data_IF_577273604507
#
_entry.id   IF_577273604507
#
_cell.length_a   1.000
_cell.length_b   1.000
_cell.length_c   1.000
_cell.angle_alpha   90.00
_cell.angle_beta   90.00
_cell.angle_gamma   90.00
#
_symmetry.space_group_name_H-M   'P 1'
#
loop_
_entity.id
_entity.type
_entity.pdbx_description
1 polymer ?
#
# COMPACT_ATOMS: atom_id res chain seq x y z
N UNK A 1 -45.80 47.69 12.96
CA UNK A 1 -44.40 47.82 12.40
C UNK A 1 -44.57 47.79 10.84
N UNK A 2 -43.73 48.85 9.99
CA UNK A 2 -43.53 48.74 8.49
C UNK A 2 -42.36 48.33 8.11
N UNK A 3 -42.22 47.30 7.08
CA UNK A 3 -41.63 46.46 6.44
C UNK A 3 -40.77 47.32 5.68
N UNK A 4 -39.52 47.67 6.23
CA UNK A 4 -38.32 48.57 4.67
C UNK A 4 -37.98 48.05 3.58
N UNK A 5 -37.77 46.56 4.13
CA UNK A 5 -36.98 45.44 3.17
C UNK A 5 -36.34 44.63 3.63
N UNK A 6 -35.74 43.64 2.81
CA UNK A 6 -35.30 42.09 3.15
C UNK A 6 -33.32 42.00 3.00
N UNK A 7 -32.29 41.80 3.87
CA UNK A 7 -31.16 41.66 3.74
C UNK A 7 -31.23 40.21 3.07
N UNK A 8 -30.65 39.70 2.59
CA UNK A 8 -30.10 38.20 2.39
C UNK A 8 -28.65 38.26 2.38
N UNK A 9 -27.97 37.02 3.32
CA UNK A 9 -26.80 36.73 3.79
C UNK A 9 -26.44 35.24 3.20
N UNK A 10 -25.30 34.99 2.45
CA UNK A 10 -24.99 34.04 1.79
C UNK A 10 -23.13 33.52 2.86
N UNK A 11 -23.06 32.24 2.92
CA UNK A 11 -21.82 31.69 2.85
C UNK A 11 -21.56 31.33 2.22
N UNK A 12 -20.78 31.58 0.90
CA UNK A 12 -20.45 30.90 -0.43
C UNK A 12 -19.45 29.63 -0.15
N UNK A 13 -19.64 28.56 -0.57
CA UNK A 13 -18.71 27.51 -0.86
C UNK A 13 -17.35 28.24 -1.38
N UNK A 14 -16.54 27.34 -0.66
CA UNK A 14 -15.07 27.43 -1.28
C UNK A 14 -14.89 27.20 -2.56
N UNK A 15 -13.99 28.16 -3.52
CA UNK A 15 -13.83 28.10 -5.12
C UNK A 15 -13.68 26.53 -5.44
N UNK A 16 -12.61 25.80 -4.57
CA UNK A 16 -11.85 24.73 -4.86
C UNK A 16 -13.11 23.35 -4.84
N UNK A 17 -14.32 23.59 -3.57
CA UNK A 17 -15.03 22.73 -3.51
C UNK A 17 -15.50 21.79 -4.26
N UNK A 18 -16.48 22.19 -5.46
CA UNK A 18 -16.78 21.59 -6.14
C UNK A 18 -16.14 20.69 -7.16
N UNK A 19 -14.92 20.97 -7.68
CA UNK A 19 -13.64 20.61 -8.27
C UNK A 19 -13.09 19.38 -7.53
N UNK A 20 -12.78 19.85 -6.16
CA UNK A 20 -12.39 18.73 -5.31
C UNK A 20 -13.57 17.62 -5.32
N UNK A 21 -14.41 17.96 -4.78
CA UNK A 21 -15.17 16.83 -4.70
C UNK A 21 -15.86 16.14 -5.97
N UNK A 22 -15.75 16.78 -7.32
CA UNK A 22 -15.91 15.77 -8.42
C UNK A 22 -14.60 14.72 -8.08
N UNK A 23 -13.18 15.30 -8.45
CA UNK A 23 -12.24 14.49 -7.86
C UNK A 23 -12.52 13.26 -7.17
N UNK A 24 -12.70 13.57 -5.66
CA UNK A 24 -13.08 12.55 -4.68
C UNK A 24 -13.91 11.50 -5.29
N UNK A 25 -14.72 12.34 -5.72
CA UNK A 25 -16.55 10.88 -6.30
C UNK A 25 -15.52 10.22 -7.77
N UNK A 26 -14.57 10.75 -8.13
CA UNK A 26 -13.69 10.15 -9.42
C UNK A 26 -12.97 8.97 -9.15
N UNK A 27 -12.21 9.08 -7.55
CA UNK A 27 -11.16 8.50 -6.65
C UNK A 27 -12.41 7.12 -5.51
N UNK A 28 -13.70 7.45 -6.24
CA UNK A 28 -14.79 6.46 -5.59
C UNK A 28 -14.84 6.77 -4.30
N UNK A 29 -14.77 7.80 -3.65
CA UNK A 29 -14.97 8.37 -2.11
C UNK A 29 -16.49 9.08 -2.47
N UNK A 30 -17.13 8.48 -1.00
CA UNK A 30 -18.34 9.11 -1.02
C UNK A 30 -18.52 10.22 -0.45
N UNK A 31 -19.04 11.62 -0.46
CA UNK A 31 -18.89 12.42 0.29
C UNK A 31 -20.67 12.66 0.94
N UNK A 32 -20.75 12.86 2.31
CA UNK A 32 -22.03 12.98 3.18
C UNK A 32 -22.02 14.24 3.81
N UNK A 33 -22.83 15.05 3.82
CA UNK A 33 -22.82 16.51 4.60
C UNK A 33 -23.65 16.84 5.81
N UNK A 34 -23.00 16.43 7.22
CA UNK A 34 -23.71 16.78 8.58
C UNK A 34 -23.38 17.99 8.87
N UNK A 35 -24.83 18.10 9.02
CA UNK A 35 -24.64 20.02 9.71
C UNK A 35 -25.95 20.26 10.60
N UNK A 36 -25.57 21.68 11.48
CA UNK A 36 -26.53 22.11 12.28
C UNK A 36 -27.66 23.25 11.51
N UNK A 37 -27.46 23.09 10.28
CA UNK A 37 -28.08 23.55 9.58
C UNK A 37 -29.40 23.73 9.25
N UNK A 38 -30.28 24.97 8.37
CA UNK A 38 -31.45 24.17 8.25
C UNK A 38 -31.71 23.39 7.06
N UNK A 39 -32.45 22.93 6.89
CA UNK A 39 -32.43 22.00 5.38
C UNK A 39 -32.29 22.38 4.39
N UNK A 40 -33.05 23.57 4.11
CA UNK A 40 -33.26 24.29 2.61
C UNK A 40 -32.14 24.99 2.40
N UNK A 41 -31.18 25.66 3.21
CA UNK A 41 -29.59 25.94 3.51
C UNK A 41 -29.14 24.85 2.45
N UNK A 42 -28.81 23.72 3.37
CA UNK A 42 -27.72 22.41 3.61
C UNK A 42 -28.21 22.01 2.06
N UNK A 43 -28.97 21.65 1.81
CA UNK A 43 -29.81 21.34 0.23
C UNK A 43 -29.44 22.07 -0.77
N UNK A 44 -29.45 23.17 -1.05
CA UNK A 44 -29.06 24.15 -1.91
C UNK A 44 -27.78 24.69 -1.60
N UNK A 45 -27.04 24.53 -0.81
CA UNK A 45 -25.54 24.46 -0.67
C UNK A 45 -25.30 23.13 -1.64
N UNK A 46 -25.60 21.96 -1.26
CA UNK A 46 -25.19 20.90 -1.75
C UNK A 46 -25.57 20.77 -3.36
N UNK A 47 -26.83 21.06 -4.35
CA UNK A 47 -27.10 21.18 -5.15
C UNK A 47 -25.93 22.29 -5.86
N UNK A 48 -25.74 23.21 -5.39
CA UNK A 48 -24.45 24.28 -5.82
C UNK A 48 -23.19 23.47 -5.89
N UNK A 49 -23.08 22.32 -5.18
CA UNK A 49 -21.60 22.01 -4.89
C UNK A 49 -22.13 20.44 -6.06
N UNK A 50 -22.90 20.25 -6.58
CA UNK A 50 -23.43 18.84 -7.17
C UNK A 50 -23.30 17.95 -6.94
N UNK A 51 -23.67 17.79 -5.71
CA UNK A 51 -23.24 16.59 -5.05
C UNK A 51 -25.19 16.12 -4.63
N UNK A 52 -25.95 16.50 -5.18
CA UNK A 52 -27.50 16.33 -4.96
C UNK A 52 -28.10 16.57 -6.38
N UNK A 53 -29.06 15.91 -6.78
CA UNK A 53 -29.05 16.71 -7.99
C UNK A 53 -30.49 17.58 -7.93
N UNK A 54 -30.52 18.45 -8.72
CA UNK A 54 -31.91 19.14 -8.74
C UNK A 54 -33.16 18.87 -8.63
N UNK A 55 -33.46 17.37 -9.49
CA UNK A 55 -34.44 16.92 -10.13
C UNK A 55 -35.05 15.88 -8.53
N UNK A 56 -34.03 15.58 -7.83
CA UNK A 56 -34.68 14.47 -7.13
C UNK A 56 -35.42 15.22 -5.57
N UNK A 57 -35.52 16.14 -5.57
CA UNK A 57 -36.03 16.64 -4.33
C UNK A 57 -37.61 16.56 -4.15
N UNK A 58 -38.06 16.12 -5.42
CA UNK A 58 -39.97 16.20 -5.03
C UNK A 58 -40.01 14.34 -5.73
N UNK A 59 -40.82 13.93 -4.63
CA UNK A 59 -41.43 13.35 -4.68
C UNK A 59 -41.58 11.88 -4.65
N UNK A 60 -40.39 11.79 -4.85
CA UNK A 60 -40.13 9.93 -4.56
C UNK A 60 -39.23 9.27 -3.87
N UNK A 61 -39.44 8.05 -3.32
CA UNK A 61 -39.23 7.33 -1.79
C UNK A 61 -37.39 7.33 -1.72
N UNK A 62 -36.15 8.21 -2.50
CA UNK A 62 -35.10 8.26 -1.96
C UNK A 62 -34.75 9.42 -1.68
N UNK A 63 -35.58 9.85 -0.54
CA UNK A 63 -35.06 11.36 -0.10
C UNK A 63 -33.33 11.62 0.23
N UNK A 64 -32.70 11.94 -0.97
CA UNK A 64 -31.20 12.59 -0.32
C UNK A 64 -30.62 13.39 0.76
N UNK A 65 -31.77 13.73 1.84
CA UNK A 65 -31.66 14.82 2.42
C UNK A 65 -32.55 13.99 3.91
N UNK A 66 -32.06 14.36 4.82
CA UNK A 66 -32.88 13.95 6.07
C UNK A 66 -32.86 15.05 7.31
N UNK A 67 -33.61 15.35 7.92
CA UNK A 67 -33.36 15.97 9.20
C UNK A 67 -33.11 15.25 10.64
N UNK A 68 -32.16 15.97 11.49
CA UNK A 68 -31.94 15.03 12.63
C UNK A 68 -33.08 14.69 13.94
N UNK A 69 -34.13 15.67 13.48
CA UNK A 69 -35.84 15.10 14.33
C UNK A 69 -36.65 13.93 13.75
N UNK A 70 -36.58 13.81 12.26
CA UNK A 70 -36.90 12.82 11.59
C UNK A 70 -35.61 11.14 11.60
N UNK A 71 -34.32 11.97 11.63
CA UNK A 71 -33.66 10.79 11.85
C UNK A 71 -33.67 10.24 13.34
N UNK A 72 -34.10 11.04 14.77
CA UNK A 72 -34.18 10.49 15.79
C UNK A 72 -35.76 9.88 15.49
N UNK A 73 -36.38 9.40 14.99
CA UNK A 73 -37.74 8.56 14.98
C UNK A 73 -36.58 7.47 14.89
N UNK A 74 -36.24 7.24 13.27
CA UNK A 74 -35.15 5.79 13.30
C UNK A 74 -34.51 5.62 14.19
N UNK A 75 -33.80 6.06 15.07
CA UNK A 75 -32.98 5.87 16.19
C UNK A 75 -33.37 4.06 16.86
N UNK A 76 -32.34 3.01 16.45
CA UNK A 76 -33.06 1.75 16.97
C UNK A 76 -33.02 0.95 16.15
N UNK A 77 -34.12 1.45 14.87
CA UNK A 77 -34.78 0.65 13.80
C UNK A 77 -33.61 -0.02 12.93
N UNK A 78 -34.01 -1.04 12.19
CA UNK A 78 -32.82 -1.40 10.90
C UNK A 78 -33.08 -0.35 10.09
N UNK A 79 -33.97 0.65 9.73
CA UNK A 79 -34.18 1.28 8.95
C UNK A 79 -33.12 2.31 9.21
N UNK A 80 -32.52 3.08 9.97
CA UNK A 80 -31.66 3.70 10.06
C UNK A 80 -30.47 3.30 9.76
N UNK A 81 -29.41 2.22 9.31
CA UNK A 81 -28.75 2.01 9.09
C UNK A 81 -28.82 2.03 7.59
N UNK A 82 -30.02 1.67 7.30
CA UNK A 82 -30.18 2.06 5.42
C UNK A 82 -30.55 3.06 5.21
N UNK A 83 -31.39 3.78 5.80
CA UNK A 83 -31.38 5.62 5.70
C UNK A 83 -29.93 6.58 5.50
N UNK A 84 -28.92 5.59 6.72
CA UNK A 84 -27.56 6.75 6.82
C UNK A 84 -26.83 5.94 5.30
N UNK A 85 -27.24 5.05 4.77
CA UNK A 85 -26.44 4.38 3.63
C UNK A 85 -26.66 4.98 2.65
N UNK A 86 -28.02 5.48 2.04
CA UNK A 86 -28.51 6.03 0.93
C UNK A 86 -28.35 7.66 1.33
N UNK A 87 -28.87 8.40 2.35
CA UNK A 87 -29.11 9.74 2.43
C UNK A 87 -27.58 10.21 2.44
N UNK A 88 -27.17 11.51 1.59
CA UNK A 88 -26.49 12.25 1.47
C UNK A 88 -26.57 13.62 2.38
N UNK A 89 -27.40 14.21 2.75
CA UNK A 89 -27.19 15.17 3.41
C UNK A 89 -28.25 15.28 4.80
N UNK A 90 -27.75 15.14 5.86
CA UNK A 90 -28.12 15.10 7.41
C UNK A 90 -27.97 16.91 7.83
N UNK A 91 -29.32 17.68 8.12
CA UNK A 91 -29.65 18.88 8.65
C UNK A 91 -29.73 18.63 9.95
N UNK A 92 -29.61 19.95 10.87
CA UNK A 92 -30.23 19.90 11.61
C UNK A 92 -29.67 18.93 12.99
N UNK A 93 -28.89 18.12 12.93
CA UNK A 93 -28.20 17.28 13.35
C UNK A 93 -28.03 17.94 14.81
N UNK A 94 -27.64 17.09 16.07
CA UNK A 94 -26.49 17.47 16.96
C UNK A 94 -25.67 16.81 16.95
N UNK A 95 -24.68 17.41 17.79
CA UNK A 95 -23.41 16.55 18.21
C UNK A 95 -23.62 14.83 18.30
N UNK A 96 -24.26 14.72 18.58
CA UNK A 96 -24.58 13.03 19.43
C UNK A 96 -24.68 12.22 17.97
N UNK A 97 -25.70 12.92 17.39
CA UNK A 97 -26.42 12.46 16.26
C UNK A 97 -25.23 12.32 14.35
N UNK A 98 -24.24 13.16 14.81
CA UNK A 98 -23.32 13.14 13.71
C UNK A 98 -22.63 11.79 14.03
N UNK A 99 -22.28 11.61 15.74
CA UNK A 99 -21.27 10.44 15.83
C UNK A 99 -22.06 9.26 15.20
N UNK A 100 -23.38 8.90 16.04
CA UNK A 100 -24.28 7.80 15.58
C UNK A 100 -24.13 7.47 13.95
N UNK A 101 -24.72 8.46 13.31
CA UNK A 101 -23.98 8.70 11.35
C UNK A 101 -22.90 7.78 11.05
N UNK A 102 -21.76 8.59 11.50
CA UNK A 102 -20.46 8.16 11.59
C UNK A 102 -20.15 6.87 12.41
N UNK A 103 -20.96 6.46 13.33
CA UNK A 103 -20.78 4.99 13.52
C UNK A 103 -21.15 3.69 12.57
N UNK A 104 -22.33 4.02 12.65
CA UNK A 104 -23.60 3.21 11.33
C UNK A 104 -22.43 3.17 10.12
N UNK A 105 -22.25 3.81 9.66
CA UNK A 105 -21.33 3.57 8.36
C UNK A 105 -20.12 3.04 8.52
N UNK A 106 -19.21 2.69 9.55
CA UNK A 106 -18.49 2.15 10.45
C UNK A 106 -18.51 0.83 10.35
N UNK A 107 -19.78 0.90 10.87
CA UNK A 107 -20.23 -0.51 11.61
C UNK A 107 -20.44 -1.54 10.49
N UNK A 108 -21.23 -0.58 9.46
CA UNK A 108 -21.46 -1.28 7.76
C UNK A 108 -20.20 -1.55 6.89
N UNK A 109 -19.09 -1.53 7.52
CA UNK A 109 -17.55 -1.77 6.92
C UNK A 109 -17.08 -0.86 6.34
N UNK A 110 -17.68 0.75 6.56
CA UNK A 110 -17.12 1.62 5.15
C UNK A 110 -15.63 2.28 5.91
N UNK A 111 -14.82 2.69 5.50
CA UNK A 111 -13.29 3.22 5.81
C UNK A 111 -14.05 4.56 6.13
N UNK A 112 -14.29 5.75 7.44
CA UNK A 112 -15.03 6.88 7.41
C UNK A 112 -14.17 8.08 7.79
N UNK A 113 -13.78 8.74 7.00
CA UNK A 113 -13.25 10.00 7.40
C UNK A 113 -14.23 10.93 7.57
N UNK A 114 -14.17 12.19 8.86
CA UNK A 114 -14.86 12.66 9.71
C UNK A 114 -14.09 14.09 9.51
N UNK A 115 -14.53 15.75 8.51
CA UNK A 115 -13.81 16.49 8.65
C UNK A 115 -14.68 17.73 9.54
N UNK A 116 -14.08 18.16 10.23
CA UNK A 116 -15.28 19.17 11.21
C UNK A 116 -14.01 20.02 11.72
N UNK A 117 -14.48 21.38 12.05
CA UNK A 117 -13.93 22.49 12.31
C UNK A 117 -14.32 22.92 14.00
N UNK A 118 -15.45 22.68 14.27
CA UNK A 118 -16.50 23.15 15.73
C UNK A 118 -16.41 22.00 16.87
N UNK A 119 -16.01 22.52 17.86
CA UNK A 119 -16.81 21.64 19.45
C UNK A 119 -17.75 20.38 19.03
N UNK A 120 -18.50 21.38 18.47
CA UNK A 120 -19.75 20.45 17.61
C UNK A 120 -19.69 18.74 17.05
N UNK A 121 -18.42 19.05 16.38
CA UNK A 121 -18.15 17.23 15.73
C UNK A 121 -16.97 16.67 16.42
N UNK A 122 -16.59 17.14 17.76
CA UNK A 122 -15.79 16.49 18.75
C UNK A 122 -15.89 14.70 18.32
N UNK A 123 -17.22 14.84 19.01
CA UNK A 123 -17.49 13.54 18.93
C UNK A 123 -17.61 12.65 17.85
N UNK A 124 -17.71 13.04 16.41
CA UNK A 124 -17.76 12.46 15.35
C UNK A 124 -16.63 12.17 14.78
N UNK A 125 -15.39 13.32 15.19
CA UNK A 125 -14.01 13.16 14.80
C UNK A 125 -13.68 12.06 15.42
N UNK A 126 -13.51 11.76 16.54
CA UNK A 126 -13.19 10.60 17.42
C UNK A 126 -13.99 9.38 16.95
N UNK A 127 -15.04 8.88 16.41
CA UNK A 127 -15.20 7.84 16.66
C UNK A 127 -15.34 7.53 14.83
N UNK A 128 -14.95 8.54 14.00
CA UNK A 128 -14.21 8.31 12.80
C UNK A 128 -13.34 7.28 12.54
N UNK A 129 -12.98 6.31 11.44
CA UNK A 129 -11.67 6.06 11.44
C UNK A 129 -10.15 7.10 10.99
N UNK A 130 -10.61 7.90 10.52
CA UNK A 130 -9.74 8.99 10.54
C UNK A 130 -10.33 10.61 11.01
N UNK A 131 -10.07 10.99 12.31
CA UNK A 131 -11.06 12.59 11.92
C UNK A 131 -9.97 13.50 11.68
N UNK A 132 -10.48 14.75 10.98
CA UNK A 132 -9.68 15.77 9.86
C UNK A 132 -10.47 17.11 10.80
N UNK A 133 -9.42 17.74 11.46
CA UNK A 133 -9.86 19.32 11.70
C UNK A 133 -8.98 20.27 10.90
N UNK A 134 -9.30 21.93 10.47
CA UNK A 134 -8.88 22.69 10.19
C UNK A 134 -7.69 23.54 10.80
N UNK A 135 -6.60 23.87 10.52
CA UNK A 135 -6.15 24.87 11.41
C UNK A 135 -6.86 26.34 11.76
N UNK A 136 -7.74 26.65 11.17
CA UNK A 136 -8.79 27.90 11.88
C UNK A 136 -9.68 27.00 12.80
N UNK A 137 -9.81 25.93 12.67
CA UNK A 137 -10.93 25.37 13.76
C UNK A 137 -10.70 25.22 14.91
N UNK A 138 -11.86 24.84 16.16
CA UNK A 138 -11.64 25.71 17.53
C UNK A 138 -10.71 24.80 17.56
N UNK A 139 -9.34 25.07 18.78
CA UNK A 139 -8.89 24.21 19.46
C UNK A 139 -9.55 22.49 20.15
N UNK A 140 -10.74 22.44 20.66
CA UNK A 140 -11.06 21.63 20.83
C UNK A 140 -11.14 20.30 19.96
N UNK A 141 -11.28 21.17 18.61
CA UNK A 141 -11.66 20.14 17.75
C UNK A 141 -10.10 20.15 16.69
N UNK A 142 -9.09 20.44 16.49
CA UNK A 142 -7.96 19.95 16.76
C UNK A 142 -7.34 18.78 17.45
N UNK A 143 -7.58 18.93 18.70
CA UNK A 143 -7.30 18.07 20.09
C UNK A 143 -8.13 16.77 19.49
N UNK A 144 -8.95 16.65 19.05
CA UNK A 144 -9.96 15.38 18.94
C UNK A 144 -9.94 14.94 17.24
N UNK A 145 -9.22 15.69 16.60
CA UNK A 145 -8.32 15.16 14.96
C UNK A 145 -7.57 14.26 15.06
N UNK A 146 -7.31 13.17 14.13
CA UNK A 146 -5.78 12.61 13.79
C UNK A 146 -4.76 13.63 12.68
N UNK A 147 -5.96 14.00 12.15
CA UNK A 147 -5.06 14.88 10.96
C UNK A 147 -5.65 16.53 11.46
N UNK A 148 -4.58 17.41 11.25
CA UNK A 148 -4.83 19.09 10.69
C UNK A 148 -4.29 19.35 9.32
N UNK A 149 -5.21 19.82 9.08
CA UNK A 149 -5.33 20.74 7.47
C UNK A 149 -4.83 22.12 7.94
N UNK A 150 -3.30 22.26 7.61
CA UNK A 150 -2.81 23.50 7.55
C UNK A 150 -3.40 24.55 6.35
N UNK A 151 -3.22 24.19 5.26
CA UNK A 151 -3.49 24.65 4.13
C UNK A 151 -5.22 24.63 3.75
N UNK A 152 -5.69 25.95 3.38
CA UNK A 152 -6.55 26.27 3.05
C UNK A 152 -7.59 25.90 1.72
N UNK A 153 -8.91 24.85 1.77
CA UNK A 153 -9.01 24.04 0.62
C UNK A 153 -9.42 22.86 0.61
N UNK A 154 -10.36 22.38 -0.03
CA UNK A 154 -10.44 20.63 -0.21
C UNK A 154 -9.69 20.12 -1.18
N UNK A 155 -8.67 20.97 -2.12
CA UNK A 155 -7.68 20.18 -2.68
C UNK A 155 -6.88 19.14 -2.12
N UNK A 156 -6.82 19.74 -0.96
CA UNK A 156 -5.52 18.77 0.11
C UNK A 156 -5.87 17.91 0.09
N UNK A 157 -7.48 17.33 0.17
CA UNK A 157 -8.12 16.11 0.57
C UNK A 157 -7.80 15.22 -0.14
N UNK A 158 -7.75 15.46 -1.51
CA UNK A 158 -7.28 14.58 -3.26
C UNK A 158 -5.98 14.44 -2.71
N UNK A 159 -5.46 15.25 -2.21
CA UNK A 159 -3.51 15.35 -2.13
C UNK A 159 -3.46 14.18 -0.99
N UNK A 160 -4.28 14.81 0.06
CA UNK A 160 -4.05 13.31 1.12
C UNK A 160 -4.87 12.14 0.70
N UNK A 161 -5.78 11.83 0.42
CA UNK A 161 -6.30 10.44 0.03
C UNK A 161 -5.35 9.70 -1.32
N UNK A 162 -4.57 10.40 -2.15
CA UNK A 162 -3.99 9.80 -3.20
C UNK A 162 -2.61 9.80 -2.77
N UNK A 163 -1.93 10.40 -1.71
CA UNK A 163 -0.57 10.10 -1.31
C UNK A 163 -0.71 8.76 -0.05
N UNK A 164 -2.18 8.80 0.79
CA UNK A 164 -2.35 7.65 1.23
C UNK A 164 -2.52 6.23 0.80
N UNK A 165 -3.06 6.27 -0.61
CA UNK A 165 -2.71 4.96 -1.37
C UNK A 165 -1.40 5.06 -1.84
N UNK A 166 -1.31 5.87 -2.86
CA UNK A 166 0.79 5.74 -2.97
C UNK A 166 1.65 4.82 -1.67
N UNK A 167 1.53 5.47 -0.83
CA UNK A 167 1.95 4.80 0.86
C UNK A 167 1.90 3.45 0.64
N UNK A 168 0.27 3.03 0.74
CA UNK A 168 -0.26 2.27 1.06
C UNK A 168 0.43 1.25 -0.35
N UNK A 169 0.34 1.32 -1.00
CA UNK A 169 0.34 0.47 -2.76
C UNK A 169 2.13 -0.24 -1.90
N UNK A 170 3.39 1.16 -2.09
CA UNK A 170 4.51 0.75 -1.52
C UNK A 170 4.34 -0.13 -0.32
N UNK A 171 3.88 0.09 0.29
CA UNK A 171 3.76 -0.45 1.79
C UNK A 171 3.97 -2.43 1.50
N UNK A 172 2.48 -2.36 0.36
CA UNK A 172 1.89 -3.84 0.44
C UNK A 172 2.92 -4.63 -0.75
N UNK A 173 4.08 -3.83 -1.70
CA UNK A 173 4.92 -3.81 -2.70
C UNK A 173 6.03 -4.65 -1.89
N UNK A 174 6.39 -3.66 -0.58
CA UNK A 174 7.66 -4.29 0.01
C UNK A 174 6.75 -5.76 1.19
N UNK A 175 5.87 -5.47 1.67
CA UNK A 175 5.72 -6.84 2.40
C UNK A 175 5.71 -8.41 1.75
N UNK A 176 4.73 -7.85 0.36
CA UNK A 176 4.87 -8.81 -0.53
C UNK A 176 6.18 -9.53 -1.13
N UNK A 177 7.15 -8.77 -1.05
CA UNK A 177 8.71 -8.93 -1.19
C UNK A 177 9.35 -10.02 -0.90
N UNK A 178 9.37 -9.03 0.40
CA UNK A 178 10.18 -9.99 1.70
C UNK A 178 9.49 -10.90 1.98
N UNK A 179 8.16 -11.05 2.60
CA UNK A 179 7.65 -12.35 2.60
C UNK A 179 7.67 -13.32 2.11
N UNK A 180 7.64 -13.26 0.31
CA UNK A 180 8.17 -14.21 -0.24
C UNK A 180 9.49 -14.06 -0.58
N UNK A 181 10.29 -13.58 -0.19
CA UNK A 181 11.60 -13.85 -0.16
C UNK A 181 11.93 -14.67 0.54
N UNK A 182 11.85 -14.31 1.81
CA UNK A 182 12.06 -15.03 3.21
C UNK A 182 11.81 -16.02 2.79
N UNK A 183 10.00 -16.52 2.63
CA UNK A 183 9.84 -18.13 2.33
C UNK A 183 10.87 -18.78 1.66
N UNK A 184 10.98 -18.15 0.27
CA UNK A 184 11.93 -18.74 -0.69
C UNK A 184 13.14 -19.27 -0.11
N UNK A 185 13.83 -18.64 0.95
CA UNK A 185 14.91 -18.71 1.25
C UNK A 185 15.16 -20.04 2.45
N UNK A 186 13.87 -19.89 3.27
CA UNK A 186 13.76 -20.99 4.07
C UNK A 186 13.51 -22.38 3.03
N UNK A 187 12.85 -22.17 2.26
CA UNK A 187 12.60 -23.44 1.59
C UNK A 187 13.95 -24.00 0.56
N UNK A 188 14.65 -23.13 0.19
CA UNK A 188 15.93 -23.01 -0.35
C UNK A 188 17.19 -24.06 0.61
N UNK A 189 16.91 -23.29 1.89
CA UNK A 189 17.20 -23.36 3.16
C UNK A 189 17.17 -24.80 3.90
N UNK A 190 16.18 -25.58 3.48
CA UNK A 190 15.09 -27.02 4.13
C UNK A 190 15.43 -27.69 2.92
N UNK A 191 15.59 -27.14 1.56
CA UNK A 191 16.52 -28.14 0.31
C UNK A 191 17.92 -28.40 0.79
N UNK A 192 18.52 -27.49 0.80
CA UNK A 192 19.86 -27.81 1.23
C UNK A 192 20.51 -28.60 2.14
N UNK A 193 19.25 -28.09 3.29
CA UNK A 193 20.06 -28.93 4.75
C UNK A 193 19.13 -30.59 4.37
N UNK A 194 18.49 -30.89 3.60
CA UNK A 194 18.45 -32.33 3.14
C UNK A 194 19.53 -33.16 1.98
N UNK A 195 20.03 -32.13 1.44
CA UNK A 195 20.33 -32.57 0.57
C UNK A 195 22.04 -32.79 0.95
N UNK A 196 22.98 -31.49 1.12
CA UNK A 196 23.97 -31.02 0.90
C UNK A 196 25.37 -31.74 2.95
N UNK A 197 26.26 -32.59 2.49
CA UNK A 197 26.29 -32.95 3.77
C UNK A 197 27.15 -31.69 4.50
N UNK A 198 27.02 -30.50 3.95
CA UNK A 198 27.52 -28.88 5.11
C UNK A 198 26.86 -27.92 5.01
N UNK A 199 27.18 -26.91 5.39
CA UNK A 199 26.48 -25.52 5.75
C UNK A 199 26.01 -24.90 4.53
N UNK A 200 25.05 -24.98 3.33
CA UNK A 200 24.70 -24.41 2.79
C UNK A 200 25.29 -22.78 2.34
N UNK A 201 25.30 -22.18 3.49
CA UNK A 201 25.50 -20.59 3.81
C UNK A 201 25.97 -20.29 5.42
N UNK A 202 26.77 -19.68 5.68
CA UNK A 202 27.04 -19.23 7.35
C UNK A 202 25.86 -17.99 7.87
N UNK A 203 25.56 -18.23 8.87
CA UNK A 203 24.74 -16.98 9.43
C UNK A 203 24.83 -15.81 9.08
N UNK A 204 26.50 -15.60 9.79
CA UNK A 204 27.36 -14.43 9.08
C UNK A 204 27.05 -13.84 7.67
N UNK A 205 27.00 -14.96 6.62
CA UNK A 205 26.99 -14.57 5.36
C UNK A 205 25.20 -14.06 4.94
N UNK A 206 24.40 -14.99 5.86
CA UNK A 206 23.02 -14.50 5.63
C UNK A 206 22.40 -13.37 6.26
N UNK A 207 22.94 -13.03 7.09
CA UNK A 207 22.99 -11.55 7.71
C UNK A 207 23.44 -10.49 7.26
N UNK A 208 24.22 -10.31 6.48
CA UNK A 208 25.18 -9.68 5.56
C UNK A 208 24.44 -9.71 4.68
N UNK A 209 23.35 -10.51 3.75
CA UNK A 209 22.71 -10.51 2.54
C UNK A 209 21.50 -9.82 2.89
N UNK A 210 20.81 -10.48 4.07
CA UNK A 210 19.78 -9.57 4.58
C UNK A 210 19.70 -7.75 4.85
N UNK A 211 21.09 -8.02 5.40
CA UNK A 211 21.25 -6.43 5.36
C UNK A 211 21.39 -5.52 4.38
N UNK A 212 22.32 -6.33 3.34
CA UNK A 212 22.45 -5.60 2.37
C UNK A 212 21.31 -5.47 1.12
N UNK A 213 20.36 -6.75 1.07
CA UNK A 213 19.03 -6.65 0.54
C UNK A 213 17.97 -5.67 1.12
N UNK A 214 17.95 -5.39 2.40
CA UNK A 214 17.01 -4.49 3.10
C UNK A 214 17.39 -2.81 2.76
N UNK A 215 18.68 -3.00 2.71
CA UNK A 215 19.34 -1.12 2.46
C UNK A 215 18.53 -1.23 0.63
N UNK A 216 18.69 -1.91 0.53
CA UNK A 216 18.57 -1.83 -0.82
C UNK A 216 16.78 -1.20 -1.07
N UNK A 217 16.16 -1.80 -0.42
CA UNK A 217 14.78 -1.62 -0.22
C UNK A 217 14.22 -0.29 0.35
N UNK A 218 15.16 0.31 1.14
CA UNK A 218 14.54 2.03 1.58
C UNK A 218 13.96 2.46 0.75
N UNK A 219 14.66 2.69 -0.67
CA UNK A 219 13.98 3.19 -1.84
C UNK A 219 12.37 3.44 -1.92
N UNK A 220 11.86 2.03 -1.53
CA UNK A 220 10.52 1.22 -1.93
C UNK A 220 9.47 2.45 -1.67
N UNK A 221 9.27 3.06 -0.57
CA UNK A 221 8.35 4.28 -0.20
C UNK A 221 8.06 5.32 -1.50
N UNK A 222 9.65 5.23 -1.99
CA UNK A 222 9.81 6.36 -3.14
C UNK A 222 9.26 5.97 -4.57
N UNK A 223 8.64 4.52 -4.64
CA UNK A 223 8.16 4.08 -5.51
C UNK A 223 6.74 4.72 -6.58
N UNK A 224 6.99 4.50 -7.79
CA UNK A 224 5.97 4.78 -8.83
C UNK A 224 4.91 3.38 -8.46
N UNK A 225 3.51 3.77 -7.98
CA UNK A 225 2.57 3.04 -8.20
C UNK A 225 2.14 3.06 -9.62
N UNK A 226 0.98 2.46 -10.00
CA UNK A 226 0.38 2.43 -11.28
C UNK A 226 -0.78 2.47 -11.34
N UNK A 227 -1.05 4.17 -12.01
CA UNK A 227 -2.62 5.03 -11.84
C UNK A 227 -3.66 3.93 -11.63
N UNK A 228 -3.60 2.87 -12.43
CA UNK A 228 -5.02 2.34 -12.21
C UNK A 228 -5.15 1.84 -10.42
N UNK A 229 -4.21 1.61 -10.43
CA UNK A 229 -4.05 1.01 -8.55
C UNK A 229 -4.81 2.03 -7.62
N UNK A 230 -4.25 3.43 -7.93
CA UNK A 230 -4.56 4.80 -7.06
C UNK A 230 -6.21 4.85 -7.31
N UNK A 231 -7.12 4.31 -8.37
CA UNK A 231 -8.55 5.13 -8.90
C UNK A 231 -9.73 3.97 -8.10
N UNK A 232 -9.18 2.89 -7.09
CA UNK A 232 -10.07 2.45 -6.14
C UNK A 232 -9.48 2.19 -4.88
N UNK A 233 -10.40 2.35 -3.69
CA UNK A 233 -9.57 1.80 -2.36
C UNK A 233 -9.63 0.68 -2.23
N UNK A 234 -8.44 0.08 -1.64
CA UNK A 234 -8.03 -1.36 -1.31
C UNK A 234 -8.10 -1.56 -0.30
N UNK A 235 -8.32 -2.91 0.35
CA UNK A 235 -8.14 -3.07 1.64
C UNK A 235 -7.15 -4.62 1.57
N UNK A 236 -6.54 -4.31 2.45
CA UNK A 236 -5.27 -5.16 3.03
C UNK A 236 -5.70 -6.95 3.35
N UNK A 237 -5.94 -7.89 2.73
CA UNK A 237 -6.14 -9.39 3.00
C UNK A 237 -5.59 -9.88 3.20
N UNK A 238 -5.44 -10.45 4.31
CA UNK A 238 -4.44 -11.76 4.80
C UNK A 238 -3.97 -13.18 3.80
N UNK A 239 -5.42 -13.33 3.46
CA UNK A 239 -5.30 -14.49 2.36
C UNK A 239 -4.99 -14.21 1.02
N UNK A 240 -4.79 -13.37 0.23
CA UNK A 240 -4.36 -13.12 -0.64
C UNK A 240 -2.57 -12.71 -0.17
N UNK A 241 -2.29 -12.06 0.25
CA UNK A 241 -0.82 -12.55 1.09
C UNK A 241 -0.21 -13.24 0.95
N UNK A 242 -0.86 -14.92 1.62
CA UNK A 242 -0.38 -15.79 2.18
C UNK A 242 -0.50 -16.63 0.45
N UNK A 243 -1.61 -16.77 -0.24
CA UNK A 243 -1.70 -16.65 -1.55
C UNK A 243 -0.06 -16.68 -2.81
N UNK A 244 -0.38 -15.07 -2.65
CA UNK A 244 1.31 -14.85 -3.13
C UNK A 244 2.65 -15.06 -2.60
N UNK A 245 2.55 -15.35 -0.87
CA UNK A 245 3.93 -16.07 -0.83
C UNK A 245 4.08 -17.57 -1.18
N UNK A 246 3.30 -18.37 -1.27
CA UNK A 246 3.18 -19.90 -1.28
C UNK A 246 3.61 -20.30 -2.98
N UNK A 247 3.17 -19.26 -3.74
CA UNK A 247 3.05 -19.50 -5.13
C UNK A 247 4.30 -18.76 -5.67
N UNK A 248 4.54 -17.40 -5.49
CA UNK A 248 6.29 -16.70 -5.84
C UNK A 248 7.10 -17.14 -4.99
N UNK A 249 7.05 -17.60 -3.71
CA UNK A 249 8.31 -17.20 -2.91
C UNK A 249 8.70 -18.81 -3.47
N UNK A 250 8.65 -19.73 -3.83
CA UNK A 250 9.32 -20.77 -4.54
C UNK A 250 10.01 -21.04 -5.35
N UNK A 251 9.49 -19.43 -6.41
CA UNK A 251 10.42 -19.05 -7.65
C UNK A 251 11.74 -18.88 -7.27
N UNK A 252 12.41 -18.61 -6.18
CA UNK A 252 13.96 -18.23 -5.99
C UNK A 252 14.43 -19.64 -5.90
N UNK A 253 13.89 -20.36 -5.25
CA UNK A 253 14.56 -21.58 -4.58
C UNK A 253 14.36 -22.59 -5.68
N UNK A 254 14.03 -22.46 -6.99
CA UNK A 254 14.37 -23.39 -8.28
C UNK A 254 15.81 -23.03 -8.71
N UNK A 255 15.76 -21.51 -8.50
CA UNK A 255 17.80 -21.32 -9.19
C UNK A 255 18.31 -21.78 -7.90
N UNK A 256 18.06 -21.43 -6.95
CA UNK A 256 19.05 -21.59 -5.63
C UNK A 256 19.44 -23.28 -5.92
N UNK A 257 18.75 -24.02 -5.73
CA UNK A 257 18.69 -25.58 -6.38
C UNK A 257 19.43 -25.98 -7.28
N UNK A 258 19.14 -24.85 -8.24
CA UNK A 258 19.92 -24.94 -9.65
C UNK A 258 21.64 -24.45 -9.65
N UNK A 259 22.07 -23.32 -8.54
CA UNK A 259 23.18 -23.01 -7.96
C UNK A 259 23.94 -24.29 -7.34
N UNK A 260 23.03 -25.06 -6.04
CA UNK A 260 23.51 -26.27 -5.19
C UNK A 260 23.76 -27.54 -6.33
N UNK A 261 23.47 -28.15 -7.36
CA UNK A 261 23.66 -28.61 -8.53
C UNK A 261 25.05 -27.96 -9.65
N UNK A 262 24.85 -27.10 -9.95
CA UNK A 262 25.86 -26.88 -10.24
C UNK A 262 27.31 -26.78 -9.39
N UNK A 263 27.10 -26.43 -8.14
CA UNK A 263 28.50 -26.59 -7.38
C UNK A 263 28.37 -27.93 -7.23
N UNK A 264 27.51 -29.19 -6.68
CA UNK A 264 27.54 -30.56 -7.03
C UNK A 264 28.23 -31.14 -7.91
N UNK A 265 27.42 -31.29 -9.16
CA UNK A 265 28.01 -31.67 -10.15
C UNK A 265 29.36 -30.62 -10.97
N UNK A 266 29.35 -29.60 -11.48
CA UNK A 266 30.44 -29.18 -11.78
C UNK A 266 31.91 -29.00 -10.96
N UNK A 267 31.64 -28.50 -10.06
CA UNK A 267 32.56 -27.50 -8.71
C UNK A 267 33.27 -29.36 -7.77
N UNK A 268 31.93 -30.13 -8.09
CA UNK A 268 32.69 -31.69 -7.27
C UNK A 268 32.38 -31.06 -5.79
N UNK A 269 31.72 -29.80 -5.21
CA UNK A 269 31.65 -30.00 -3.64
C UNK A 269 30.67 -30.97 -2.95
N UNK A 270 30.97 -32.11 -2.77
CA UNK A 270 30.43 -33.61 -2.37
C UNK A 270 30.68 -33.75 -1.03
N UNK A 271 31.89 -33.26 -0.38
CA UNK A 271 32.21 -33.91 1.27
C UNK A 271 32.37 -32.15 1.77
N UNK A 272 32.19 -32.19 3.34
CA UNK A 272 32.36 -30.89 4.35
C UNK A 272 34.19 -30.99 4.24
N UNK A 273 35.15 -31.91 3.87
CA UNK A 273 36.30 -32.40 4.14
C UNK A 273 37.19 -30.84 3.35
N UNK A 274 36.22 -30.59 2.22
CA UNK A 274 37.50 -29.93 1.51
C UNK A 274 36.83 -28.43 1.65
N UNK A 275 37.25 -27.41 2.95
CA UNK A 275 37.30 -26.21 3.44
C UNK A 275 37.11 -25.21 2.38
N UNK A 276 37.82 -25.40 1.22
CA UNK A 276 38.08 -24.20 0.49
C UNK A 276 36.96 -24.35 -0.63
N UNK A 277 36.13 -25.89 -1.22
CA UNK A 277 35.37 -26.23 -1.85
C UNK A 277 33.84 -25.92 -1.34
N UNK A 278 34.09 -25.85 0.06
CA UNK A 278 32.85 -25.48 0.59
C UNK A 278 32.79 -23.76 0.70
N UNK A 279 33.73 -23.27 1.06
CA UNK A 279 33.84 -21.89 1.12
C UNK A 279 33.54 -21.27 -0.26
N UNK A 280 33.42 -21.75 -1.81
CA UNK A 280 33.16 -21.52 -2.60
C UNK A 280 32.14 -21.75 -3.02
N UNK A 281 31.35 -22.34 -2.81
CA UNK A 281 29.99 -23.43 -2.69
C UNK A 281 29.03 -22.23 -1.75
N UNK A 282 29.44 -21.77 -0.66
CA UNK A 282 28.54 -20.61 -0.28
C UNK A 282 28.57 -19.37 -0.31
N UNK A 283 29.81 -19.05 -0.82
CA UNK A 283 29.79 -18.13 -1.84
C UNK A 283 29.33 -17.85 -2.97
N UNK A 284 29.39 -18.92 -3.75
CA UNK A 284 28.19 -18.97 -4.82
C UNK A 284 26.62 -18.51 -4.92
N UNK A 285 26.21 -19.69 -3.24
CA UNK A 285 25.00 -18.76 -3.44
C UNK A 285 24.59 -17.66 -2.79
N UNK A 286 25.45 -16.99 -2.02
CA UNK A 286 25.41 -15.81 -1.29
C UNK A 286 25.34 -14.77 -2.82
N UNK A 287 26.42 -14.65 -3.44
CA UNK A 287 26.21 -13.75 -4.56
C UNK A 287 25.08 -14.08 -4.89
N UNK A 288 25.06 -15.54 -5.96
CA UNK A 288 23.59 -15.57 -6.83
C UNK A 288 22.14 -15.21 -5.57
N UNK A 289 21.93 -15.26 -4.73
CA UNK A 289 20.78 -15.43 -3.79
C UNK A 289 20.60 -13.27 -3.43
N UNK A 290 21.82 -13.02 -3.18
CA UNK A 290 22.14 -11.59 -2.86
C UNK A 290 20.97 -11.07 -4.84
N UNK A 291 21.82 -11.39 -5.24
CA UNK A 291 21.44 -10.80 -6.84
C UNK A 291 20.15 -11.15 -7.19
N UNK A 292 19.19 -12.22 -7.24
CA UNK A 292 18.18 -12.62 -7.14
C UNK A 292 17.29 -11.69 -6.18
N UNK A 293 17.34 -11.49 -5.22
CA UNK A 293 16.41 -10.77 -3.79
C UNK A 293 16.59 -9.46 -4.84
N UNK A 294 17.59 -9.11 -4.75
CA UNK A 294 17.89 -7.58 -5.39
C UNK A 294 17.02 -7.06 -6.82
N UNK A 295 16.88 -8.14 -7.55
CA UNK A 295 16.58 -8.06 -9.03
C UNK A 295 14.59 -8.16 -8.88
N UNK A 296 14.51 -9.52 -7.72
CA UNK A 296 12.99 -9.54 -7.75
C UNK A 296 12.15 -8.56 -7.58
N UNK A 297 12.58 -7.17 -6.95
CA UNK A 297 12.29 -6.05 -6.32
C UNK A 297 11.52 -5.13 -7.44
N UNK A 298 12.22 -4.81 -8.76
CA UNK A 298 12.13 -4.81 -10.28
C UNK A 298 10.97 -6.02 -10.71
N UNK A 299 11.25 -7.17 -10.56
CA UNK A 299 10.13 -8.05 -11.18
C UNK A 299 8.72 -7.93 -10.72
N UNK A 300 8.48 -7.96 -8.76
CA UNK A 300 7.16 -8.07 -8.60
C UNK A 300 6.78 -6.43 -8.51
N UNK A 301 7.30 -5.56 -8.45
CA UNK A 301 6.61 -4.27 -8.36
C UNK A 301 5.03 -3.81 -9.17
N UNK A 302 5.31 -4.42 -10.17
CA UNK A 302 4.24 -4.13 -10.77
C UNK A 302 3.59 -5.32 -11.65
N UNK A 303 2.31 -5.32 -12.22
CA UNK A 303 1.42 -6.50 -12.93
C UNK A 303 2.03 -6.33 -14.13
N UNK A 304 2.35 -5.00 -14.58
CA UNK A 304 3.23 -5.20 -16.48
C UNK A 304 4.40 -5.39 -16.13
N UNK A 305 4.86 -5.52 -17.96
CA UNK A 305 6.28 -6.40 -17.99
C UNK A 305 7.44 -4.89 -17.57
N UNK A 306 8.39 -5.74 -16.75
CA UNK A 306 9.43 -4.86 -15.76
C UNK A 306 10.27 -4.09 -17.25
N UNK A 307 10.33 -3.14 -16.70
CA UNK A 307 11.39 -2.13 -17.86
C UNK A 307 11.19 -1.61 -19.16
N UNK A 308 10.03 -2.24 -19.68
CA UNK A 308 9.39 -1.85 -20.75
C UNK A 308 8.20 -0.70 -20.49
N UNK A 309 7.38 -1.28 -19.50
CA UNK A 309 6.21 -0.93 -19.51
C UNK A 309 5.82 -0.08 -18.11
N UNK A 310 6.62 -0.62 -17.22
CA UNK A 310 6.73 0.24 -15.94
C UNK A 310 8.23 0.08 -15.90
N UNK A 311 8.52 1.22 -15.04
CA UNK A 311 10.38 1.20 -14.33
C UNK A 311 10.32 2.01 -13.16
N UNK A 312 11.33 1.41 -12.57
CA UNK A 312 11.53 1.61 -11.01
C UNK A 312 11.55 3.28 -11.11
N UNK A 313 11.18 3.54 -9.88
CA UNK A 313 11.85 4.82 -9.22
C UNK A 313 13.30 5.04 -9.24
N UNK A 314 14.14 5.86 -9.74
CA UNK A 314 15.39 6.47 -9.79
C UNK A 314 16.10 6.41 -8.60
N UNK A 315 15.26 6.66 -7.57
CA UNK A 315 16.38 6.12 -6.13
C UNK A 315 16.14 4.50 -6.03
N UNK A 316 15.04 3.62 -6.22
CA UNK A 316 15.36 2.59 -6.61
C UNK A 316 15.95 1.54 -7.03
N UNK A 317 16.29 2.18 -8.19
CA UNK A 317 17.05 1.79 -9.58
C UNK A 317 18.32 1.94 -9.13
N UNK A 318 18.87 2.92 -8.42
CA UNK A 318 20.20 3.22 -7.88
C UNK A 318 20.92 2.29 -6.95
N UNK A 319 19.62 2.20 -5.69
CA UNK A 319 20.21 1.42 -4.89
C UNK A 319 20.33 -0.14 -4.89
N UNK A 320 19.48 -0.41 -5.54
CA UNK A 320 19.40 -1.97 -6.18
C UNK A 320 20.80 -2.29 -7.01
N UNK A 321 21.16 -1.38 -7.77
CA UNK A 321 22.48 -1.34 -8.91
C UNK A 321 23.43 -1.46 -8.09
N UNK A 322 23.60 -0.20 -6.63
CA UNK A 322 24.39 -0.33 -5.79
C UNK A 322 25.04 -1.01 -5.44
N UNK A 323 23.65 -1.91 -4.37
CA UNK A 323 23.93 -3.42 -3.56
C UNK A 323 24.29 -4.13 -4.34
N UNK A 324 24.03 -4.42 -5.51
CA UNK A 324 24.79 -5.52 -6.33
C UNK A 324 25.96 -5.56 -6.76
N UNK A 325 26.85 -4.06 -6.94
CA UNK A 325 27.50 -3.75 -7.02
C UNK A 325 28.68 -4.35 -6.55
N UNK A 326 27.94 -3.50 -5.08
CA UNK A 326 28.75 -3.59 -3.42
C UNK A 326 28.52 -5.86 -3.33
N UNK A 327 27.67 -6.19 -3.38
CA UNK A 327 27.58 -7.46 -3.32
C UNK A 327 28.98 -8.57 -3.75
N UNK A 328 28.83 -8.07 -5.06
CA UNK A 328 29.64 -8.53 -6.35
C UNK A 328 31.26 -7.76 -5.70
N UNK A 329 31.46 -6.53 -5.34
CA UNK A 329 32.62 -6.52 -5.07
C UNK A 329 33.20 -6.71 -3.97
N UNK A 330 32.36 -7.07 -2.68
CA UNK A 330 32.98 -7.57 -1.39
C UNK A 330 33.52 -8.84 -1.16
N UNK A 331 32.99 -9.48 -2.67
CA UNK A 331 34.01 -10.71 -2.24
C UNK A 331 35.44 -10.96 -2.38
N UNK A 332 35.84 -9.67 -3.24
CA UNK A 332 37.27 -9.62 -3.75
C UNK A 332 38.20 -8.70 -2.70
N UNK A 333 37.21 -7.80 -1.48
CA UNK A 333 38.20 -7.05 -1.01
C UNK A 333 38.84 -7.80 0.19
N UNK A 334 39.84 -8.26 0.48
CA UNK A 334 40.96 -8.70 1.37
C UNK A 334 40.25 -8.58 2.90
N UNK A 335 39.83 -7.99 3.66
CA UNK A 335 39.52 -7.81 4.88
C UNK A 335 37.93 -8.42 5.24
N UNK A 336 37.03 -7.64 4.23
CA UNK A 336 36.16 -8.47 4.61
C UNK A 336 35.64 -9.91 3.31
N UNK A 337 36.49 -10.47 3.13
CA UNK A 337 36.40 -11.73 2.32
C UNK A 337 36.97 -12.79 3.14
N UNK A 338 38.02 -11.46 4.60
CA UNK A 338 38.22 -13.06 5.37
C UNK A 338 37.24 -12.82 6.52
N UNK A 339 36.18 -11.69 6.90
CA UNK A 339 35.81 -11.57 7.87
C UNK A 339 34.33 -12.49 7.36
N UNK A 340 33.59 -12.47 6.42
CA UNK A 340 32.88 -13.07 5.92
C UNK A 340 32.61 -14.49 5.43
N UNK A 341 33.98 -14.90 5.37
CA UNK A 341 34.95 -16.29 5.23
C UNK A 341 33.96 -16.57 3.26
N UNK A 342 34.27 -15.93 2.69
CA UNK A 342 34.39 -15.80 1.14
C UNK A 342 35.86 -16.30 0.27
N UNK A 343 35.08 -17.07 -0.78
CA UNK A 343 36.47 -17.21 -1.77
C UNK A 343 36.31 -16.45 -2.98
N UNK A 344 37.33 -16.51 -3.45
CA UNK A 344 36.81 -15.75 -4.91
C UNK A 344 35.81 -16.32 -5.84
N UNK A 345 34.95 -15.59 -6.73
CA UNK A 345 34.16 -16.79 -7.44
C UNK A 345 35.11 -17.28 -8.71
N UNK A 346 34.91 -18.27 -8.85
CA UNK A 346 35.57 -18.59 -10.47
C UNK A 346 35.11 -17.67 -11.62
N UNK A 347 35.83 -17.31 -12.75
CA UNK A 347 35.27 -16.66 -13.52
C UNK A 347 33.96 -17.35 -14.60
N UNK A 348 34.23 -18.94 -14.24
CA UNK A 348 32.89 -19.80 -15.10
C UNK A 348 32.11 -19.53 -14.36
N UNK A 349 32.12 -19.27 -12.91
CA UNK A 349 30.70 -19.08 -12.02
C UNK A 349 30.32 -17.57 -12.52
N UNK A 350 31.33 -16.34 -12.58
CA UNK A 350 30.12 -15.30 -12.97
C UNK A 350 29.32 -15.43 -14.20
N UNK A 351 30.01 -16.68 -15.06
CA UNK A 351 28.62 -16.74 -16.34
C UNK A 351 27.76 -17.72 -15.96
N UNK A 352 27.82 -18.19 -14.99
CA UNK A 352 26.53 -19.28 -14.97
C UNK A 352 25.49 -17.81 -14.11
N UNK A 353 26.45 -17.56 -13.53
CA UNK A 353 25.52 -16.36 -12.26
C UNK A 353 24.56 -15.39 -13.22
N UNK A 354 25.25 -14.39 -14.42
CA UNK A 354 24.51 -14.13 -15.56
C UNK A 354 23.54 -15.21 -16.19
N UNK A 355 23.78 -16.22 -16.67
CA UNK A 355 22.42 -17.54 -17.00
C UNK A 355 21.17 -17.36 -16.02
N UNK A 356 21.62 -17.60 -14.48
CA UNK A 356 20.76 -18.57 -13.73
C UNK A 356 20.20 -16.71 -13.51
N UNK A 357 20.38 -15.80 -13.33
CA UNK A 357 19.70 -14.19 -13.45
C UNK A 357 18.54 -14.02 -14.67
N UNK A 358 19.24 -14.62 -15.58
CA UNK A 358 18.40 -14.44 -17.07
C UNK A 358 16.94 -15.57 -16.77
N UNK A 359 17.53 -16.55 -16.91
CA UNK A 359 16.39 -17.65 -16.51
C UNK A 359 15.69 -17.24 -15.08
N UNK A 360 15.91 -16.82 -14.27
CA UNK A 360 15.25 -16.07 -13.15
C UNK A 360 13.93 -14.87 -13.45
N UNK A 361 14.56 -14.28 -14.43
CA UNK A 361 13.97 -13.04 -15.13
C UNK A 361 12.57 -13.43 -15.52
N UNK A 362 12.78 -15.05 -16.20
CA UNK A 362 12.04 -15.35 -17.44
C UNK A 362 10.52 -16.43 -16.74
N UNK A 363 11.31 -16.67 -14.90
CA UNK A 363 11.00 -17.76 -14.70
C UNK A 363 9.64 -17.06 -13.79
N UNK A 364 10.49 -16.01 -12.91
CA UNK A 364 9.38 -14.85 -12.29
C UNK A 364 8.30 -14.26 -13.43
N UNK A 365 8.51 -14.00 -14.59
CA UNK A 365 7.47 -13.56 -15.27
C UNK A 365 6.77 -14.59 -15.95
N UNK A 366 6.71 -15.68 -15.75
CA UNK A 366 6.13 -16.87 -16.31
C UNK A 366 5.19 -17.31 -14.95
N UNK A 367 6.01 -16.68 -14.13
CA UNK A 367 5.13 -17.54 -12.92
C UNK A 367 4.18 -16.07 -12.55
N UNK A 368 4.50 -15.19 -12.41
CA UNK A 368 3.64 -13.51 -12.37
C UNK A 368 2.35 -13.95 -13.81
N UNK A 369 2.74 -14.14 -14.55
CA UNK A 369 1.81 -14.46 -15.79
C UNK A 369 0.74 -15.22 -15.13
N UNK A 370 1.18 -16.52 -14.69
CA UNK A 370 0.11 -17.11 -13.77
C UNK A 370 -0.54 -17.49 -13.14
N UNK A 371 -0.15 -16.29 -12.06
CA UNK A 371 -0.80 -15.93 -10.75
C UNK A 371 -1.60 -14.90 -11.43
N UNK A 372 -1.59 -14.23 -11.97
CA UNK A 372 -2.62 -13.17 -12.78
C UNK A 372 -3.70 -13.28 -13.21
N UNK A 373 -3.36 -14.36 -14.36
CA UNK A 373 -4.14 -15.45 -14.87
C UNK A 373 -5.28 -15.93 -13.35
N UNK A 374 -4.92 -16.75 -12.57
CA UNK A 374 -5.72 -17.53 -12.10
C UNK A 374 -6.41 -16.47 -11.00
N UNK A 375 -5.59 -15.61 -10.28
CA UNK A 375 -6.34 -14.85 -8.77
C UNK A 375 -6.95 -13.65 -9.31
N UNK A 376 -6.68 -13.15 -10.69
CA UNK A 376 -7.12 -12.25 -11.22
C UNK A 376 -6.62 -10.81 -10.25
N UNK A 377 -5.87 -10.79 -9.80
CA UNK A 377 -5.27 -9.92 -8.61
C UNK A 377 -3.27 -9.75 -8.35
N UNK A 378 -2.78 -8.58 -8.29
CA UNK A 378 -1.55 -8.19 -8.35
C UNK A 378 -0.83 -7.81 -6.91
N UNK A 379 -0.97 -6.69 -6.87
CA UNK A 379 -0.75 -5.51 -5.57
C UNK A 379 -2.24 -5.59 -4.71
#
# INVERSE_FOLDING_TARGET
MILEGVLSFIDPPKDDAAQSIAKLKDLGVQIKVLTGDALPVAVNVCQRLELISRDDVTETDDAQAITGPELALLEGADEFDEVVRTCTVFAKLTPNQKALVVGSLRKAGHCVGMLGDGINDCMALRRADVGISVDSGASVAKDCADLVLTEKGLHIMVASVMTGRLTHGNTIKYIKMVASSNFGNVFSMLAAAAWLPFTPMLSIQLLAQNLLYDISQIAIPWDSVDPEYLKTPKSWKTWDLLCFVVVLGPTSSVIDILTFTLNWFYYGVKTANNEEAVRLAQTHWFLQGLLTQTLIVHLLRTAKLPFIQSRAAVPLALSTGAIMVIGFVITWIPPIQRALNFAQPSPTFVGFLVAELLLYCVEVQIVKMIYIKIFKTWL
#
